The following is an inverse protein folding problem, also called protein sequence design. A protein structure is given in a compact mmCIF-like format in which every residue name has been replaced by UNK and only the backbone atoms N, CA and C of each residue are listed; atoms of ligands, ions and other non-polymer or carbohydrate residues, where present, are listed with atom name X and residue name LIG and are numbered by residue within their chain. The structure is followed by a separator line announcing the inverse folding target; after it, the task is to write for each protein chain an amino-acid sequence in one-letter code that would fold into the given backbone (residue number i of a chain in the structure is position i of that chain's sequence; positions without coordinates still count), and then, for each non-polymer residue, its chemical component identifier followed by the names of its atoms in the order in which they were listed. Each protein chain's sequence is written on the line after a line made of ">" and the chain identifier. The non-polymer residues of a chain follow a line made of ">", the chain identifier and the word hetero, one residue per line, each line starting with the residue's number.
data_IF_536547354151
#
_entry.id   IF_536547354151
#
_cell.length_a   1.000
_cell.length_b   1.000
_cell.length_c   1.000
_cell.angle_alpha   90.00
_cell.angle_beta   90.00
_cell.angle_gamma   90.00
#
_symmetry.space_group_name_H-M   'P 1'
#
loop_
_entity.id
_entity.type
_entity.pdbx_description
1 polymer ?
#
# COMPACT_ATOMS: atom_id res chain seq x y z
N UNK A 1 -22.08 -26.81 -15.00
CA UNK A 1 -22.21 -25.55 -14.56
C UNK A 1 -23.73 -25.19 -14.37
N UNK A 2 -24.20 -24.71 -13.04
CA UNK A 2 -25.15 -24.63 -12.55
C UNK A 2 -25.24 -22.74 -12.41
N UNK A 3 -25.76 -22.15 -13.29
CA UNK A 3 -26.08 -20.72 -12.54
C UNK A 3 -27.01 -20.35 -11.53
N UNK A 4 -26.36 -19.91 -10.66
CA UNK A 4 -27.42 -19.69 -9.51
C UNK A 4 -27.93 -17.97 -9.74
N UNK A 5 -29.12 -18.49 -9.80
CA UNK A 5 -30.04 -17.01 -10.15
C UNK A 5 -29.83 -15.78 -9.35
N UNK A 6 -29.57 -14.42 -9.94
CA UNK A 6 -29.02 -13.32 -9.48
C UNK A 6 -30.46 -12.61 -8.03
N UNK A 7 -30.79 -13.41 -7.37
CA UNK A 7 -32.47 -12.71 -6.54
C UNK A 7 -32.18 -12.90 -5.59
N UNK A 8 -31.15 -13.78 -4.74
CA UNK A 8 -31.12 -14.96 -2.81
C UNK A 8 -29.76 -14.26 -2.30
N UNK A 9 -28.96 -13.36 -3.04
CA UNK A 9 -27.39 -13.41 -2.50
C UNK A 9 -27.21 -11.81 -1.56
N UNK A 10 -28.43 -11.11 -1.31
CA UNK A 10 -28.27 -9.77 -0.91
C UNK A 10 -29.01 -10.38 0.46
N UNK A 11 -30.04 -11.44 0.57
CA UNK A 11 -30.09 -11.42 2.47
C UNK A 11 -29.49 -12.52 2.75
N UNK A 12 -28.81 -13.47 2.12
CA UNK A 12 -27.97 -14.70 3.18
C UNK A 12 -26.59 -14.53 2.74
N UNK A 13 -25.90 -13.04 2.69
CA UNK A 13 -24.64 -12.25 3.18
C UNK A 13 -25.19 -11.81 4.78
N UNK A 14 -26.04 -11.12 5.25
CA UNK A 14 -25.68 -10.36 6.27
C UNK A 14 -26.22 -11.32 7.41
N UNK A 15 -26.56 -13.07 7.55
CA UNK A 15 -26.97 -12.95 8.67
C UNK A 15 -26.34 -14.07 8.97
N UNK A 16 -25.22 -14.77 8.27
CA UNK A 16 -24.10 -15.94 8.97
C UNK A 16 -22.81 -15.12 9.18
N UNK A 17 -22.95 -13.95 9.06
CA UNK A 17 -21.26 -13.11 9.19
C UNK A 17 -21.10 -12.55 10.25
N UNK A 18 -22.00 -12.77 11.32
CA UNK A 18 -22.20 -11.93 12.87
C UNK A 18 -21.87 -13.05 14.24
N UNK A 19 -21.14 -13.42 14.06
CA UNK A 19 -19.97 -14.19 15.04
C UNK A 19 -19.17 -13.53 16.08
N UNK A 20 -19.04 -12.19 15.81
CA UNK A 20 -18.66 -11.42 16.20
C UNK A 20 -16.82 -11.24 15.81
N UNK A 21 -16.56 -12.29 15.11
CA UNK A 21 -15.33 -12.15 14.90
C UNK A 21 -15.33 -12.05 13.56
N UNK A 22 -14.01 -10.90 13.17
CA UNK A 22 -13.27 -10.09 11.97
C UNK A 22 -12.53 -11.59 11.05
N UNK A 23 -13.07 -12.12 10.02
CA UNK A 23 -12.53 -12.72 8.92
C UNK A 23 -11.11 -12.75 8.71
N UNK A 24 -10.61 -13.56 9.00
CA UNK A 24 -8.83 -13.76 8.36
C UNK A 24 -8.64 -14.22 7.21
N UNK A 25 -8.27 -13.23 6.59
CA UNK A 25 -8.27 -14.05 4.87
C UNK A 25 -6.16 -13.93 4.49
N UNK A 26 -6.11 -14.64 3.82
CA UNK A 26 -4.58 -15.30 2.84
C UNK A 26 -5.19 -15.08 1.61
N UNK A 27 -4.11 -14.38 1.05
CA UNK A 27 -4.29 -14.57 -0.52
C UNK A 27 -2.65 -14.00 -1.04
N UNK A 28 -2.10 -14.89 -2.31
CA UNK A 28 -0.98 -14.32 -2.65
C UNK A 28 -1.34 -14.67 -4.45
N UNK A 29 -0.75 -14.27 -4.65
CA UNK A 29 -1.18 -13.42 -6.38
C UNK A 29 0.91 -13.44 -6.73
N UNK A 30 1.15 -13.86 -8.36
CA UNK A 30 2.36 -13.75 -8.52
C UNK A 30 2.93 -12.30 -8.56
N UNK A 31 1.73 -11.19 -9.74
CA UNK A 31 1.91 -10.15 -9.75
C UNK A 31 1.52 -9.34 -8.90
N UNK A 32 1.23 -8.02 -8.89
CA UNK A 32 0.38 -6.83 -8.53
C UNK A 32 -0.71 -6.77 -8.70
N UNK A 33 -1.09 -6.49 -9.91
CA UNK A 33 -2.40 -6.42 -10.74
C UNK A 33 -3.39 -8.17 -10.17
N UNK A 34 -2.51 -9.16 -10.07
CA UNK A 34 -3.28 -10.65 -9.88
C UNK A 34 -3.39 -10.44 -8.12
N UNK A 35 -2.00 -10.39 -7.32
CA UNK A 35 -2.58 -10.15 -5.88
C UNK A 35 -3.82 -9.30 -5.26
N UNK A 36 -4.14 -8.00 -5.79
CA UNK A 36 -4.83 -6.84 -5.66
C UNK A 36 -5.97 -7.60 -6.10
N UNK A 37 -6.46 -7.77 -7.55
CA UNK A 37 -7.37 -8.79 -7.68
C UNK A 37 -7.96 -9.48 -6.79
N UNK A 38 -7.34 -10.79 -6.73
CA UNK A 38 -7.78 -11.57 -5.49
C UNK A 38 -8.02 -11.20 -4.16
N UNK A 39 -7.27 -10.00 -3.67
CA UNK A 39 -7.43 -9.64 -2.64
C UNK A 39 -9.09 -8.98 -2.55
N UNK A 40 -9.03 -8.11 -3.33
CA UNK A 40 -10.93 -7.24 -3.36
C UNK A 40 -11.16 -8.38 -3.76
N UNK A 41 -11.50 -9.23 -4.18
CA UNK A 41 -12.84 -10.44 -4.39
C UNK A 41 -12.63 -11.43 -3.13
N UNK A 42 -11.44 -11.53 -2.41
CA UNK A 42 -11.52 -12.23 -0.75
C UNK A 42 -12.43 -11.71 -0.04
N UNK A 43 -12.30 -10.37 -0.09
CA UNK A 43 -12.75 -9.67 0.76
C UNK A 43 -14.20 -9.35 0.06
N UNK A 44 -14.87 -9.17 -1.19
CA UNK A 44 -15.72 -9.52 -1.70
C UNK A 44 -16.71 -10.20 -1.08
N UNK A 45 -16.00 -11.67 -1.50
CA UNK A 45 -16.85 -13.38 -0.84
C UNK A 45 -17.04 -13.25 0.21
N UNK A 46 -15.96 -12.93 1.30
CA UNK A 46 -16.05 -13.21 2.22
C UNK A 46 -15.69 -12.51 3.59
N UNK A 47 -15.60 -11.33 2.94
CA UNK A 47 -15.46 -9.83 4.70
C UNK A 47 -16.88 -9.97 5.00
N UNK A 48 -16.56 -9.98 6.23
CA UNK A 48 -17.74 -9.81 7.53
C UNK A 48 -18.20 -8.43 6.97
N UNK A 49 -19.37 -7.76 7.39
CA UNK A 49 -20.41 -6.63 7.50
C UNK A 49 -19.93 -5.53 8.57
N UNK A 50 -19.49 -4.85 8.67
CA UNK A 50 -19.57 -3.63 9.58
C UNK A 50 -19.44 -2.13 9.72
N UNK A 51 -20.13 -1.87 10.04
CA UNK A 51 -20.64 -0.16 10.62
C UNK A 51 -18.82 0.66 10.41
N UNK A 52 -18.24 1.52 10.02
CA UNK A 52 -17.24 2.68 9.86
C UNK A 52 -17.61 3.83 10.88
N UNK A 53 -16.90 4.56 11.53
CA UNK A 53 -16.80 5.83 11.54
C UNK A 53 -17.15 7.14 10.45
N UNK A 54 -16.67 6.38 8.98
CA UNK A 54 -16.82 7.27 7.90
C UNK A 54 -18.50 6.91 7.53
N UNK A 55 -18.80 6.24 7.75
CA UNK A 55 -20.13 5.73 6.91
C UNK A 55 -21.04 6.90 6.99
N UNK A 56 -22.09 7.03 6.04
CA UNK A 56 -23.19 8.41 6.22
C UNK A 56 -24.64 7.75 6.37
N UNK A 57 -25.50 8.21 6.62
CA UNK A 57 -26.84 7.99 7.08
C UNK A 57 -27.38 6.91 5.50
N UNK A 58 -27.77 6.02 5.71
CA UNK A 58 -28.42 5.52 4.88
C UNK A 58 -27.41 4.55 3.76
N UNK A 59 -25.45 4.63 4.11
CA UNK A 59 -25.44 3.56 3.59
C UNK A 59 -24.79 2.12 3.55
N UNK A 60 -24.78 1.18 2.92
CA UNK A 60 -24.29 0.49 3.49
C UNK A 60 -23.18 0.33 4.41
N UNK A 61 -23.19 -1.10 5.13
CA UNK A 61 -21.96 -0.99 5.82
C UNK A 61 -20.74 -1.51 5.04
N UNK A 62 -19.67 -1.46 5.26
CA UNK A 62 -18.25 -1.18 5.11
C UNK A 62 -18.10 -3.50 4.95
N UNK A 63 -17.37 -3.89 3.76
CA UNK A 63 -17.32 -5.22 3.69
C UNK A 63 -15.72 -5.04 4.30
N UNK A 64 -15.05 -6.05 5.07
CA UNK A 64 -13.75 -6.11 6.10
C UNK A 64 -13.26 -7.19 6.31
N UNK A 65 -12.22 -7.55 6.49
CA UNK A 65 -11.42 -8.62 6.72
C UNK A 65 -10.10 -8.25 7.13
N UNK A 66 -8.96 -8.87 8.36
CA UNK A 66 -7.69 -9.05 8.43
C UNK A 66 -7.33 -9.88 7.30
N UNK A 67 -6.23 -9.09 6.27
CA UNK A 67 -5.83 -9.77 5.40
C UNK A 67 -4.26 -9.72 5.39
N UNK A 68 -3.92 -11.01 5.09
CA UNK A 68 -2.04 -11.22 4.70
C UNK A 68 -1.91 -11.36 2.79
N UNK A 69 -1.61 -10.54 2.39
CA UNK A 69 -1.30 -10.77 0.92
C UNK A 69 -0.06 -10.79 0.33
N UNK A 70 0.22 -11.76 0.00
CA UNK A 70 1.92 -12.01 -0.81
C UNK A 70 1.59 -11.70 -2.35
N UNK A 71 2.41 -10.84 -2.75
CA UNK A 71 3.16 -10.93 -3.86
C UNK A 71 4.45 -11.42 -4.23
N UNK A 72 4.19 -12.58 -4.78
CA UNK A 72 5.64 -13.13 -5.03
C UNK A 72 6.36 -12.73 -6.07
N UNK A 73 6.49 -11.82 -6.64
CA UNK A 73 6.96 -11.27 -8.40
C UNK A 73 7.09 -9.89 -8.17
N UNK A 74 6.85 -9.54 -7.47
CA UNK A 74 6.57 -7.70 -6.86
C UNK A 74 6.42 -6.61 -8.48
N UNK A 75 8.18 -7.12 -9.28
CA UNK A 75 8.14 -6.18 -10.47
C UNK A 75 7.98 -6.97 -11.85
N UNK A 76 7.22 -8.24 -12.14
CA UNK A 76 7.21 -9.39 -13.03
C UNK A 76 5.44 -8.36 -13.82
N UNK A 77 5.86 -8.35 -14.90
CA UNK A 77 4.82 -8.18 -15.68
C UNK A 77 3.37 -9.07 -15.64
N UNK A 78 2.44 -8.64 -16.35
CA UNK A 78 1.73 -7.34 -15.70
C UNK A 78 1.70 -6.42 -14.38
N UNK A 79 2.27 -5.15 -14.37
CA UNK A 79 2.12 -4.46 -13.62
C UNK A 79 0.80 -3.65 -13.04
N UNK A 80 0.22 -3.28 -14.12
CA UNK A 80 -0.72 -2.28 -14.01
C UNK A 80 -2.35 -3.41 -14.15
N UNK A 81 -3.11 -2.58 -13.31
CA UNK A 81 -5.12 -3.56 -13.36
C UNK A 81 -5.77 -2.39 -14.25
N UNK A 82 -6.55 -2.67 -15.22
CA UNK A 82 -7.21 -1.58 -15.95
C UNK A 82 -8.76 -1.34 -14.64
N UNK A 83 -8.98 -2.19 -13.97
CA UNK A 83 -10.13 -1.96 -13.22
C UNK A 83 -9.90 -0.99 -11.82
N UNK A 84 -8.61 -0.74 -11.83
CA UNK A 84 -8.30 0.37 -11.12
C UNK A 84 -8.70 1.87 -11.18
N UNK A 85 -9.35 2.27 -9.41
CA UNK A 85 -10.27 3.24 -10.28
C UNK A 85 -9.27 4.50 -9.92
N UNK A 86 -8.07 4.44 -10.21
CA UNK A 86 -7.25 5.86 -10.23
C UNK A 86 -6.88 6.09 -12.18
N UNK A 87 -6.40 6.96 -12.27
CA UNK A 87 -5.57 7.29 -13.26
C UNK A 87 -4.15 6.92 -13.37
N UNK A 88 -3.73 6.62 -14.39
CA UNK A 88 -1.66 6.49 -14.37
C UNK A 88 -1.24 7.64 -13.86
N UNK A 89 -1.60 8.74 -14.13
CA UNK A 89 -0.82 9.86 -13.50
C UNK A 89 -0.88 10.05 -12.35
N UNK A 90 -2.18 9.64 -11.14
CA UNK A 90 -2.31 9.70 -10.12
C UNK A 90 -1.39 8.58 -9.33
N UNK A 91 -1.44 7.10 -9.99
CA UNK A 91 -0.95 6.36 -9.53
C UNK A 91 0.90 6.76 -9.55
N UNK A 92 1.37 7.43 -10.72
CA UNK A 92 3.00 7.71 -10.29
C UNK A 92 3.16 9.23 -9.63
N UNK A 93 2.13 9.85 -9.83
CA UNK A 93 2.45 11.10 -8.65
C UNK A 93 2.35 10.48 -6.99
N UNK A 94 1.60 9.89 -6.79
CA UNK A 94 1.80 9.02 -5.22
C UNK A 94 2.90 7.71 -4.97
N UNK A 95 3.74 7.42 -6.53
CA UNK A 95 5.10 7.04 -6.19
C UNK A 95 5.82 8.01 -5.85
N UNK A 96 5.93 9.09 -6.54
CA UNK A 96 6.50 9.84 -6.42
C UNK A 96 7.01 10.48 -5.09
N UNK A 97 5.33 10.93 -4.27
CA UNK A 97 5.03 11.37 -2.99
C UNK A 97 5.73 10.25 -2.14
N UNK A 98 5.50 8.79 -2.47
CA UNK A 98 6.30 7.76 -1.20
C UNK A 98 7.62 7.52 -1.40
N UNK A 99 8.21 7.72 -2.37
CA UNK A 99 9.70 7.62 -2.54
C UNK A 99 10.09 8.91 -2.76
N UNK A 100 10.11 9.88 -2.99
CA UNK A 100 10.94 10.82 -3.54
C UNK A 100 10.43 12.19 -2.68
N UNK A 101 9.37 12.70 -2.07
CA UNK A 101 8.70 13.04 -1.06
C UNK A 101 8.19 14.60 -1.71
N UNK A 102 7.70 14.08 -2.74
CA UNK A 102 7.54 15.98 -3.58
C UNK A 102 6.17 16.36 -3.07
N UNK A 103 5.26 15.84 -1.99
CA UNK A 103 4.28 16.47 -1.26
C UNK A 103 5.10 16.59 0.14
N UNK A 104 6.30 16.50 0.52
CA UNK A 104 6.37 16.79 2.02
C UNK A 104 5.98 17.88 2.42
N UNK A 105 6.25 18.99 1.50
CA UNK A 105 6.31 20.31 1.36
C UNK A 105 4.34 21.05 1.69
N UNK A 106 3.64 19.64 1.74
CA UNK A 106 2.17 20.04 1.89
C UNK A 106 1.71 20.14 3.29
N UNK A 107 2.65 18.97 4.09
CA UNK A 107 2.75 19.05 5.78
C UNK A 107 2.46 20.83 6.58
N UNK A 108 0.97 21.11 7.03
CA UNK A 108 1.09 22.36 7.52
C UNK A 108 -0.02 21.93 8.28
N UNK A 109 0.07 21.50 9.21
CA UNK A 109 -1.09 20.95 10.19
C UNK A 109 -1.87 22.41 11.15
N UNK A 110 -0.56 23.39 11.01
CA UNK A 110 -1.34 24.69 11.66
C UNK A 110 -2.26 25.45 10.52
N UNK A 111 -2.35 25.20 8.97
CA UNK A 111 -3.41 25.53 8.13
C UNK A 111 -3.98 24.70 7.17
N UNK A 112 -4.63 23.72 8.90
CA UNK A 112 -5.34 22.38 8.41
C UNK A 112 -5.54 22.04 7.21
N UNK A 113 -4.22 21.54 6.73
CA UNK A 113 -3.73 20.87 5.82
C UNK A 113 -3.04 19.51 6.31
N UNK A 114 -2.18 18.68 5.45
CA UNK A 114 -1.65 17.99 5.66
C UNK A 114 -0.99 17.52 7.38
N UNK A 115 -1.53 16.17 7.51
CA UNK A 115 -0.15 16.57 9.38
C UNK A 115 0.69 15.39 9.18
N UNK A 116 1.31 14.84 7.75
CA UNK A 116 2.52 13.85 7.49
C UNK A 116 2.22 13.70 6.11
N UNK A 117 3.30 12.84 5.67
CA UNK A 117 3.20 12.02 4.68
C UNK A 117 3.89 10.40 5.12
N UNK A 118 4.06 9.62 3.98
CA UNK A 118 4.95 8.18 4.30
C UNK A 118 6.09 8.53 4.30
N UNK A 119 6.33 9.58 3.32
CA UNK A 119 7.66 9.53 2.92
C UNK A 119 8.60 10.53 4.34
N UNK A 120 7.98 11.31 4.81
CA UNK A 120 8.75 12.26 5.54
C UNK A 120 8.57 11.29 6.93
N UNK A 121 7.50 10.24 7.34
CA UNK A 121 7.46 9.43 8.51
C UNK A 121 8.72 8.19 8.19
N UNK A 122 8.97 7.90 6.85
CA UNK A 122 10.10 7.32 7.05
C UNK A 122 11.25 7.24 6.71
N UNK A 123 11.45 8.71 5.82
CA UNK A 123 12.60 9.21 5.60
C UNK A 123 13.57 10.55 6.76
N UNK A 124 12.45 10.87 7.27
CA UNK A 124 12.65 11.93 8.41
C UNK A 124 11.94 11.75 9.57
N UNK A 125 11.79 10.81 10.05
CA UNK A 125 10.81 10.55 11.05
C UNK A 125 11.69 11.16 12.89
N UNK A 126 10.25 12.39 12.98
CA UNK A 126 10.66 12.88 13.68
C UNK A 126 10.52 12.58 15.34
N UNK A 127 11.65 12.77 16.39
CA UNK A 127 11.51 12.24 17.41
C UNK A 127 12.22 12.97 18.13
N UNK A 128 11.34 13.47 19.49
CA UNK A 128 11.97 14.35 20.56
C UNK A 128 13.33 14.42 21.07
N UNK A 129 14.28 14.66 21.25
CA UNK A 129 15.68 14.34 21.65
C UNK A 129 15.70 14.03 22.77
N UNK A 130 15.10 14.63 23.97
CA UNK A 130 15.25 14.54 25.74
C UNK A 130 13.54 13.73 26.02
N UNK A 131 13.93 12.25 25.76
CA UNK A 131 12.95 11.46 26.23
C UNK A 131 12.82 11.16 27.69
N UNK A 132 13.98 11.55 28.06
CA UNK A 132 14.69 10.67 29.37
C UNK A 132 14.66 12.08 30.69
N UNK A 133 14.41 12.73 29.97
CA UNK A 133 14.20 14.79 31.43
C UNK A 133 12.60 14.94 30.96
N UNK A 134 11.38 14.54 30.29
CA UNK A 134 10.64 14.96 30.56
C UNK A 134 10.56 16.97 29.95
N UNK A 135 11.94 16.89 29.19
CA UNK A 135 12.21 18.28 28.58
C UNK A 135 11.21 18.84 27.24
N UNK A 136 11.18 20.19 26.73
CA UNK A 136 10.56 20.38 25.61
C UNK A 136 12.01 20.32 24.30
N UNK A 137 12.81 19.41 24.67
CA UNK A 137 13.63 19.11 23.50
C UNK A 137 13.59 19.45 22.35
N UNK A 138 14.14 19.89 21.64
CA UNK A 138 14.06 19.89 19.76
C UNK A 138 13.67 18.52 19.56
N UNK A 139 12.98 18.28 18.21
CA UNK A 139 12.29 17.44 17.42
C UNK A 139 13.80 16.85 16.54
N UNK A 140 14.72 15.68 16.46
CA UNK A 140 15.77 15.63 15.25
C UNK A 140 14.91 14.39 14.36
N UNK A 141 15.49 14.85 13.11
CA UNK A 141 15.12 13.71 12.14
C UNK A 141 15.44 12.11 11.91
N UNK A 142 14.90 11.40 12.14
CA UNK A 142 15.52 10.05 11.95
C UNK A 142 15.53 9.09 10.24
N UNK A 143 16.28 9.11 9.80
CA UNK A 143 16.32 8.81 8.70
C UNK A 143 16.37 6.72 8.59
N UNK A 144 15.09 6.49 8.82
CA UNK A 144 14.99 5.07 9.06
C UNK A 144 14.99 4.06 7.56
N UNK A 145 14.83 4.95 6.57
CA UNK A 145 15.34 4.20 5.00
C UNK A 145 16.69 3.84 5.54
N UNK A 146 17.65 4.62 5.79
CA UNK A 146 19.32 4.89 5.56
C UNK A 146 19.61 3.66 6.28
N UNK A 147 19.37 3.94 8.00
CA UNK A 147 19.61 2.51 8.54
C UNK A 147 19.07 1.38 8.24
N UNK A 148 17.96 0.89 7.78
CA UNK A 148 17.28 -0.17 6.64
C UNK A 148 18.93 -0.64 5.57
N UNK A 149 19.40 0.50 4.97
CA UNK A 149 19.92 -0.05 3.89
C UNK A 149 21.26 -0.40 4.49
N UNK A 150 21.37 0.61 5.23
CA UNK A 150 22.98 0.46 6.54
C UNK A 150 23.13 -0.81 6.94
N UNK A 151 21.78 -1.11 7.44
CA UNK A 151 22.11 -2.59 8.42
C UNK A 151 22.09 -3.52 7.91
N UNK A 152 21.10 -4.00 6.54
CA UNK A 152 21.25 -5.17 5.49
C UNK A 152 22.68 -4.84 4.81
N UNK A 153 22.92 -4.06 4.21
CA UNK A 153 24.52 -3.81 4.19
C UNK A 153 25.60 -5.06 4.43
N UNK A 154 25.15 -4.02 5.95
CA UNK A 154 26.37 -4.86 7.12
C UNK A 154 25.92 -6.45 7.19
N UNK A 155 25.02 -6.58 7.60
CA UNK A 155 24.27 -7.73 8.11
C UNK A 155 23.05 -8.53 7.15
N UNK A 156 23.33 -8.77 6.56
CA UNK A 156 21.81 -9.20 5.07
C UNK A 156 20.71 -10.13 5.78
N UNK A 157 21.21 -11.18 7.00
CA UNK A 157 20.12 -12.06 7.42
C UNK A 157 19.72 -10.81 8.65
N UNK A 158 19.94 -9.90 8.66
CA UNK A 158 19.68 -8.93 9.88
C UNK A 158 17.66 -8.67 9.94
N UNK A 159 17.51 -9.55 11.54
CA UNK A 159 15.80 -9.06 11.52
C UNK A 159 15.27 -7.62 11.78
N UNK A 160 16.32 -6.68 12.12
CA UNK A 160 16.38 -5.59 12.90
C UNK A 160 16.17 -4.68 12.36
N UNK A 161 15.97 -4.63 10.79
CA UNK A 161 15.97 -3.44 9.53
C UNK A 161 14.31 -3.43 9.49
N UNK A 162 13.72 -2.57 10.45
CA UNK A 162 12.53 -2.15 10.31
C UNK A 162 12.10 -0.45 10.13
N UNK A 163 11.33 -0.06 9.84
CA UNK A 163 10.99 1.34 10.04
C UNK A 163 9.31 1.42 10.89
N UNK A 164 8.82 2.71 11.45
CA UNK A 164 7.77 2.67 11.56
C UNK A 164 7.55 4.28 11.38
N UNK A 165 5.77 4.54 11.04
CA UNK A 165 5.52 5.31 11.03
C UNK A 165 4.09 5.84 11.52
N UNK A 166 4.03 4.93 13.10
CA UNK A 166 2.96 5.56 14.13
C UNK A 166 3.58 6.77 14.94
N UNK A 167 3.15 7.43 15.51
CA UNK A 167 4.01 8.18 16.14
C UNK A 167 2.49 8.32 17.84
N UNK A 168 2.91 7.66 19.10
CA UNK A 168 1.75 7.55 19.42
C UNK A 168 1.63 8.77 20.30
N UNK A 169 2.38 9.59 20.53
CA UNK A 169 2.11 11.32 21.14
C UNK A 169 1.57 12.39 20.32
N UNK A 170 1.28 12.01 19.11
CA UNK A 170 0.49 13.13 18.10
C UNK A 170 -0.50 12.37 17.32
N UNK A 171 -0.30 10.71 16.64
CA UNK A 171 -1.27 10.35 16.24
C UNK A 171 -2.72 10.05 16.17
N UNK A 172 -2.81 9.86 17.35
CA UNK A 172 -4.32 9.30 18.21
C UNK A 172 -4.80 10.44 18.50
N UNK A 173 -4.29 11.81 18.01
CA UNK A 173 -5.37 13.91 18.15
C UNK A 173 -5.33 13.83 16.80
N UNK A 174 -4.73 12.90 15.81
CA UNK A 174 -5.40 13.33 14.10
C UNK A 174 -6.03 12.91 13.61
N UNK A 175 -7.13 13.82 12.77
CA UNK A 175 -8.32 13.31 12.43
C UNK A 175 -8.05 11.47 11.34
N UNK A 176 -7.35 11.41 10.48
CA UNK A 176 -6.97 10.91 9.54
C UNK A 176 -5.27 10.88 9.96
N UNK A 177 -4.66 9.51 11.09
CA UNK A 177 -3.81 8.94 11.01
C UNK A 177 -3.27 8.34 10.18
N UNK A 178 -1.51 8.04 10.16
CA UNK A 178 -0.92 7.01 9.14
C UNK A 178 -1.61 5.55 9.47
N UNK A 179 -2.08 5.23 8.09
CA UNK A 179 -2.59 3.64 7.87
C UNK A 179 -1.65 2.70 7.81
N UNK A 180 -0.63 2.97 7.04
CA UNK A 180 0.93 2.34 7.18
C UNK A 180 1.78 2.51 8.76
N UNK A 181 1.71 1.39 9.24
CA UNK A 181 2.49 1.28 10.40
C UNK A 181 3.73 0.61 10.49
N UNK A 182 4.40 -0.20 9.73
CA UNK A 182 5.73 -0.70 10.02
C UNK A 182 6.23 -0.91 8.50
N UNK A 183 7.52 -0.82 7.81
CA UNK A 183 8.07 -1.42 6.70
C UNK A 183 8.83 -1.96 7.81
N UNK A 184 9.35 -3.54 7.52
CA UNK A 184 10.89 -4.47 7.66
C UNK A 184 10.85 -5.15 6.43
N UNK A 185 12.53 -5.46 6.59
CA UNK A 185 12.95 -5.72 5.68
C UNK A 185 14.10 -6.76 5.60
N UNK A 186 14.20 -7.42 4.75
CA UNK A 186 15.49 -8.84 5.23
C UNK A 186 15.96 -9.13 3.29
N UNK A 187 17.51 -9.40 3.56
CA UNK A 187 18.11 -9.96 2.68
C UNK A 187 17.89 -11.74 2.54
N UNK A 188 17.45 -12.56 1.74
CA UNK A 188 17.67 -13.86 1.97
C UNK A 188 18.76 -14.29 0.61
N UNK A 189 19.40 -15.17 0.28
CA UNK A 189 20.49 -15.88 -0.38
C UNK A 189 19.64 -16.95 -0.80
N UNK A 190 19.07 -16.92 -2.19
CA UNK A 190 18.46 -17.95 -3.01
C UNK A 190 19.33 -18.98 -2.86
N UNK A 191 18.64 -20.30 -3.58
CA UNK A 191 19.09 -21.49 -4.21
C UNK A 191 20.14 -21.13 -5.04
N UNK A 192 20.10 -20.22 -6.21
CA UNK A 192 21.36 -19.60 -7.11
C UNK A 192 22.28 -19.34 -6.50
N UNK A 193 22.53 -18.86 -5.47
CA UNK A 193 23.16 -17.88 -4.93
C UNK A 193 23.03 -16.63 -4.76
N UNK A 194 21.49 -16.18 -5.52
CA UNK A 194 21.96 -14.87 -5.28
C UNK A 194 20.88 -14.36 -3.75
N UNK A 195 21.11 -12.77 -3.76
CA UNK A 195 20.63 -12.29 -2.99
C UNK A 195 19.13 -11.28 -3.50
N UNK A 196 18.13 -11.74 -2.64
CA UNK A 196 16.59 -11.06 -2.71
C UNK A 196 16.56 -10.69 -1.48
N UNK A 197 16.00 -9.09 -1.53
CA UNK A 197 15.53 -8.34 -0.81
C UNK A 197 13.87 -9.01 -0.55
N UNK A 198 13.55 -9.11 0.49
CA UNK A 198 12.13 -9.31 0.77
C UNK A 198 11.67 -7.93 1.64
N UNK A 199 10.28 -7.85 1.81
CA UNK A 199 9.55 -6.41 2.00
C UNK A 199 8.42 -7.09 2.85
N UNK A 200 8.26 -6.77 4.03
CA UNK A 200 7.19 -6.73 4.86
C UNK A 200 6.51 -5.32 4.97
N UNK A 201 5.09 -4.80 4.85
CA UNK A 201 4.28 -3.81 5.13
C UNK A 201 3.23 -4.05 5.85
N UNK A 202 3.04 -3.40 7.18
CA UNK A 202 1.57 -3.44 8.07
C UNK A 202 0.85 -2.19 8.08
N UNK A 203 -0.17 -2.19 8.01
CA UNK A 203 -1.36 -1.61 8.24
C UNK A 203 -2.27 -1.88 8.87
N UNK A 204 -2.68 -0.66 10.06
CA UNK A 204 -3.72 -0.79 10.92
C UNK A 204 -5.04 -0.97 9.84
N UNK A 205 -5.43 0.53 8.88
CA UNK A 205 -6.69 0.02 8.37
C UNK A 205 -6.16 0.21 6.77
N UNK A 206 -6.69 0.20 5.71
CA UNK A 206 -6.64 -0.02 4.22
C UNK A 206 -7.81 -0.26 3.07
N UNK A 207 -8.52 0.89 2.48
CA UNK A 207 -9.18 0.53 1.51
C UNK A 207 -8.43 -0.35 0.09
N UNK A 208 -9.08 -1.50 -0.01
CA UNK A 208 -8.96 -2.63 -0.66
C UNK A 208 -9.41 -2.33 -2.35
N UNK A 209 -10.12 -1.42 -2.32
CA UNK A 209 -10.17 -1.36 -3.98
C UNK A 209 -9.21 0.26 -4.52
N UNK A 210 -9.74 1.27 -3.30
CA UNK A 210 -9.32 2.51 -4.10
C UNK A 210 -7.97 3.08 -4.22
N UNK A 211 -7.46 2.68 -2.38
CA UNK A 211 -5.71 2.50 -2.13
C UNK A 211 -5.14 1.63 -2.61
N UNK A 212 -5.34 0.84 -1.80
CA UNK A 212 -4.12 -0.63 -2.18
C UNK A 212 -3.54 -1.00 -2.73
N UNK A 213 -3.82 -1.09 -3.98
CA UNK A 213 -3.07 -1.27 -5.36
C UNK A 213 -1.82 -0.64 -5.68
N UNK A 214 -2.64 0.92 -5.23
CA UNK A 214 -1.49 2.50 -5.56
C UNK A 214 -0.36 2.39 -4.51
N UNK A 215 -1.27 2.03 -3.34
CA UNK A 215 -0.15 1.84 -2.01
C UNK A 215 1.05 0.43 -2.35
N UNK A 216 0.83 -0.40 -2.60
CA UNK A 216 1.84 -0.96 -3.31
C UNK A 216 2.55 -1.51 -4.44
N UNK A 217 1.99 -0.81 -5.53
CA UNK A 217 2.82 -0.03 -6.51
C UNK A 217 4.17 0.88 -6.12
N UNK A 218 3.68 1.78 -5.07
CA UNK A 218 4.70 2.78 -4.75
C UNK A 218 5.82 2.03 -3.78
N UNK A 219 5.32 1.00 -2.85
CA UNK A 219 6.08 0.50 -1.69
C UNK A 219 7.04 -0.52 -2.29
N UNK A 220 6.70 -0.69 -3.05
CA UNK A 220 7.11 -2.28 -4.01
C UNK A 220 8.51 -1.43 -5.31
N UNK A 221 8.34 -0.10 -5.35
CA UNK A 221 9.49 0.70 -5.84
C UNK A 221 10.01 1.05 -5.04
N UNK A 222 9.91 1.08 -3.91
CA UNK A 222 10.34 1.62 -2.56
C UNK A 222 11.38 -0.08 -2.61
N UNK A 223 11.01 -0.88 -2.41
CA UNK A 223 11.87 -1.92 -2.31
C UNK A 223 12.44 -2.08 -3.65
N UNK A 224 12.47 -2.18 -4.59
CA UNK A 224 13.49 -1.91 -5.39
C UNK A 224 14.56 -0.52 -5.29
N UNK A 225 14.24 0.21 -4.93
CA UNK A 225 15.58 1.48 -4.74
C UNK A 225 16.12 1.20 -3.44
N UNK A 226 15.93 0.72 -2.34
CA UNK A 226 16.37 0.01 -1.36
C UNK A 226 17.18 -1.11 -2.10
N UNK A 227 16.64 -2.37 -2.81
CA UNK A 227 17.43 -3.23 -2.87
C UNK A 227 18.80 -2.87 -4.05
N UNK A 228 18.61 -2.00 -4.78
CA UNK A 228 19.53 -0.50 -5.84
C UNK A 228 20.89 -0.50 -4.58
N UNK A 229 20.26 0.27 -3.70
CA UNK A 229 21.30 1.29 -2.86
C UNK A 229 21.98 0.24 -2.37
N UNK A 230 21.60 -1.12 -1.48
CA UNK A 230 22.05 -1.93 -0.92
C UNK A 230 23.09 -2.69 -1.64
N UNK A 231 22.77 -2.92 -3.22
CA UNK A 231 23.41 -3.35 -4.08
C UNK A 231 24.57 -2.47 -4.52
N UNK A 232 24.79 -1.05 -4.54
CA UNK A 232 25.90 -0.45 -4.73
C UNK A 232 26.63 -0.83 -3.70
N UNK A 233 26.27 -0.22 -2.03
CA UNK A 233 26.79 -0.58 -0.84
C UNK A 233 27.68 -1.93 -0.91
N UNK A 234 27.26 -3.04 -1.42
CA UNK A 234 28.08 -4.11 -1.14
C UNK A 234 29.02 -4.64 -2.56
N UNK A 235 29.07 -4.04 -3.23
CA UNK A 235 29.73 -4.94 -4.39
C UNK A 235 28.97 -5.60 -5.26
N UNK A 236 27.55 -6.01 -4.82
CA UNK A 236 26.99 -7.57 -5.32
C UNK A 236 25.56 -6.84 -5.79
N UNK A 237 24.86 -7.59 -6.58
CA UNK A 237 23.09 -7.32 -7.04
C UNK A 237 23.03 -8.20 -6.11
N UNK A 238 21.70 -7.21 -5.75
CA UNK A 238 20.59 -7.77 -5.18
C UNK A 238 19.11 -7.88 -5.69
N UNK A 239 18.45 -9.21 -6.15
CA UNK A 239 17.02 -9.03 -6.69
C UNK A 239 15.97 -8.50 -6.09
N UNK A 240 15.00 -8.57 -6.51
CA UNK A 240 13.53 -8.41 -5.79
C UNK A 240 13.47 -9.67 -5.21
N UNK A 241 12.89 -9.91 -3.80
CA UNK A 241 12.06 -11.07 -3.29
C UNK A 241 10.71 -10.61 -3.29
N UNK A 242 10.07 -11.46 -2.62
CA UNK A 242 8.70 -11.06 -2.07
C UNK A 242 8.16 -9.90 -1.64
N UNK A 243 6.81 -9.69 -1.85
CA UNK A 243 6.47 -8.07 -1.07
C UNK A 243 5.45 -8.97 -0.52
N UNK A 244 5.24 -8.91 0.88
CA UNK A 244 3.89 -9.33 1.89
C UNK A 244 3.74 -7.98 2.58
N UNK A 245 1.74 -7.78 2.53
CA UNK A 245 1.56 -6.87 2.81
C UNK A 245 0.37 -7.61 4.24
N UNK A 246 0.39 -6.93 5.15
CA UNK A 246 -0.61 -7.38 6.33
C UNK A 246 -1.25 -5.94 6.73
N UNK A 247 -2.73 -6.59 6.54
CA UNK A 247 -3.44 -5.22 7.06
C UNK A 247 -4.54 -6.20 7.97
N UNK A 248 -4.79 -5.28 9.22
CA UNK A 248 -5.41 -5.30 10.48
C UNK A 248 -7.11 -4.97 9.72
N UNK A 249 -7.29 -4.06 9.30
CA UNK A 249 -8.73 -4.04 8.46
C UNK A 249 -8.76 -3.52 6.81
N UNK A 250 -8.98 -4.85 6.50
CA UNK A 250 -8.73 -4.63 4.91
C UNK A 250 -10.28 -4.87 4.28
N UNK A 251 -10.88 -2.97 3.86
CA UNK A 251 -12.11 -2.57 3.75
C UNK A 251 -12.51 -2.27 2.12
N UNK A 252 -13.24 -2.90 1.77
CA UNK A 252 -14.27 -1.82 0.85
C UNK A 252 -15.34 -1.18 1.56
N UNK A 253 -15.26 -0.22 0.77
CA UNK A 253 -16.61 1.02 1.94
C UNK A 253 -17.64 0.56 1.33
N UNK A 254 -18.76 0.68 1.87
CA UNK A 254 -20.42 0.59 1.98
C UNK A 254 -20.60 1.76 0.36
N UNK A 255 -20.06 2.55 0.51
CA UNK A 255 -20.41 3.59 -0.39
C UNK A 255 -19.79 3.10 -2.25
N UNK A 256 -19.30 2.02 -2.11
CA UNK A 256 -18.38 2.01 -3.30
C UNK A 256 -18.87 0.16 -3.75
N UNK A 257 -19.64 -0.38 -2.66
CA UNK A 257 -20.46 -1.65 -3.51
C UNK A 257 -21.19 -1.42 -4.67
N UNK A 258 -21.61 -0.75 -4.81
CA UNK A 258 -21.89 -0.63 -6.17
C UNK A 258 -20.66 -0.36 -7.71
N UNK A 259 -20.01 0.46 -7.32
CA UNK A 259 -19.26 0.55 -8.22
C UNK A 259 -17.78 -0.52 -8.73
N UNK A 260 -18.11 -1.18 -7.30
CA UNK A 260 -17.30 -2.54 -7.39
C UNK A 260 -17.81 -3.63 -7.97
N UNK A 261 -19.26 -3.58 -7.90
CA UNK A 261 -19.96 -5.02 -8.90
C UNK A 261 -20.29 -4.24 -10.18
N UNK A 262 -20.33 -3.03 -10.47
CA UNK A 262 -20.47 -2.41 -12.02
C UNK A 262 -18.95 -2.51 -13.13
N UNK A 263 -18.13 -2.03 -12.01
CA UNK A 263 -16.36 -1.40 -12.25
C UNK A 263 -15.87 -2.89 -12.72
N UNK A 264 -15.37 -3.23 -11.21
CA UNK A 264 -14.41 -4.59 -10.87
C UNK A 264 -15.01 -5.81 -11.15
N UNK A 265 -16.24 -6.15 -10.77
CA UNK A 265 -16.74 -7.73 -10.95
C UNK A 265 -16.91 -8.10 -12.34
N UNK A 266 -17.65 -6.69 -12.71
CA UNK A 266 -17.60 -7.06 -14.55
C UNK A 266 -16.53 -7.34 -15.21
N UNK A 267 -15.70 -6.16 -14.92
CA UNK A 267 -14.23 -6.59 -16.07
C UNK A 267 -13.93 -7.67 -15.71
N UNK A 268 -13.86 -8.49 -14.52
CA UNK A 268 -13.51 -9.80 -13.98
C UNK A 268 -14.29 -10.84 -14.72
N UNK A 269 -15.50 -10.75 -14.78
CA UNK A 269 -16.29 -11.73 -15.71
C UNK A 269 -16.35 -11.13 -17.06
N UNK A 270 -15.91 -10.46 -17.80
CA UNK A 270 -16.53 -10.20 -19.05
C UNK A 270 -14.74 -9.94 -19.55
N UNK A 271 -13.67 -10.57 -19.43
CA UNK A 271 -12.37 -10.17 -19.52
C UNK A 271 -11.63 -11.36 -19.41
N UNK A 272 -10.26 -11.45 -19.91
CA UNK A 272 -9.49 -12.34 -19.36
C UNK A 272 -8.60 -11.65 -18.61
N UNK A 273 -7.61 -12.51 -17.86
CA UNK A 273 -6.44 -11.50 -17.36
C UNK A 273 -5.64 -10.66 -17.68
N UNK A 274 -4.91 -10.95 -19.44
CA UNK A 274 -4.07 -10.17 -20.07
C UNK A 274 -5.36 -9.13 -20.75
N UNK A 275 -6.76 -9.11 -20.64
CA UNK A 275 -7.58 -7.97 -21.29
C UNK A 275 -7.48 -6.93 -20.50
N UNK A 276 -7.21 -7.23 -19.06
CA UNK A 276 -7.70 -6.21 -17.75
C UNK A 276 -6.40 -5.79 -17.59
N UNK A 277 -5.44 -6.41 -17.72
CA UNK A 277 -4.07 -5.84 -17.19
C UNK A 277 -3.39 -5.11 -18.58
N UNK A 278 -2.24 -4.29 -18.22
CA UNK A 278 -1.12 -3.66 -18.55
C UNK A 278 0.04 -4.17 -18.62
N UNK A 279 0.83 -4.15 -19.75
CA UNK A 279 2.14 -4.40 -19.16
C UNK A 279 2.92 -2.61 -18.81
N UNK A 280 4.21 -2.41 -18.44
CA UNK A 280 4.49 -1.04 -17.94
C UNK A 280 5.10 -0.28 -18.81
N UNK A 281 5.48 -1.24 -20.23
CA UNK A 281 5.71 -0.93 -21.24
C UNK A 281 4.89 -0.46 -21.95
N UNK A 282 3.65 -0.38 -22.40
CA UNK A 282 2.75 -0.13 -23.11
C UNK A 282 2.83 1.44 -23.33
N UNK A 283 2.76 1.80 -24.34
CA UNK A 283 2.96 3.48 -24.93
C UNK A 283 1.84 4.46 -23.85
N UNK A 284 0.30 3.93 -23.91
CA UNK A 284 -0.61 4.60 -23.19
C UNK A 284 0.08 4.93 -21.41
N UNK A 285 0.73 3.82 -20.85
CA UNK A 285 0.65 3.58 -19.42
C UNK A 285 2.62 4.54 -19.42
N UNK A 286 3.41 4.02 -20.28
CA UNK A 286 4.68 5.11 -20.23
C UNK A 286 3.93 7.05 -20.25
N UNK A 287 3.33 6.88 -21.44
CA UNK A 287 2.32 8.86 -21.64
C UNK A 287 1.76 8.96 -20.44
N UNK A 288 1.44 7.94 -19.78
CA UNK A 288 0.50 8.00 -18.23
C UNK A 288 1.15 8.69 -17.02
N UNK A 289 2.00 8.11 -17.47
CA UNK A 289 3.84 8.18 -16.33
C UNK A 289 4.11 9.61 -16.53
N UNK A 290 4.35 9.56 -17.71
CA UNK A 290 5.20 11.28 -18.22
C UNK A 290 4.35 12.03 -17.60
N UNK A 291 2.97 12.62 -18.09
CA UNK A 291 2.18 13.51 -17.97
C UNK A 291 1.88 13.47 -16.26
N UNK A 292 2.38 12.28 -15.39
CA UNK A 292 1.91 12.82 -13.74
C UNK A 292 3.34 13.21 -13.29
N UNK A 293 4.59 13.02 -14.04
CA UNK A 293 5.75 13.85 -13.52
C UNK A 293 5.89 15.11 -14.11
N UNK A 294 5.18 15.41 -15.25
CA UNK A 294 5.16 16.99 -15.92
C UNK A 294 4.23 18.00 -15.18
N UNK A 295 2.92 16.93 -14.43
CA UNK A 295 2.06 17.62 -13.15
C UNK A 295 3.40 18.32 -12.32
N UNK A 296 3.89 17.15 -11.54
CA UNK A 296 5.21 17.39 -10.68
C UNK A 296 5.78 18.51 -10.62
N UNK A 297 6.40 18.90 -11.85
CA UNK A 297 7.14 19.43 -12.36
C UNK A 297 6.59 20.93 -12.46
N UNK A 298 5.20 20.72 -12.88
CA UNK A 298 4.53 22.20 -13.07
C UNK A 298 4.36 22.68 -11.73
N UNK A 299 3.83 21.66 -10.34
CA UNK A 299 3.25 22.41 -8.93
C UNK A 299 4.44 22.75 -8.27
N UNK A 300 5.45 21.82 -8.82
CA UNK A 300 7.17 22.53 -8.23
C UNK A 300 6.91 24.06 -8.53
N UNK A 301 7.38 24.39 -9.88
CA UNK A 301 7.41 25.84 -10.71
C UNK A 301 6.52 26.82 -10.37
N UNK A 302 5.15 26.61 -9.49
CA UNK A 302 4.01 27.59 -9.38
C UNK A 302 4.39 27.97 -7.97
N UNK A 303 4.96 27.08 -7.06
CA UNK A 303 5.75 27.03 -5.55
C UNK A 303 6.64 27.46 -5.23
N UNK A 304 7.47 28.31 -5.94
CA UNK A 304 9.06 28.73 -6.12
C UNK A 304 9.08 30.17 -6.92
#
# INVERSE_FOLDING_TARGET
>A
MHFVRHGERGTKMSEDRRDGNIPVLFVSGDTLPEGWEKSVLAVWEKGGSYPTEYDKEGEAPSLDATMTLVIEKPFEEPRLHRAFPGAIEDLEKYRLEVVDGVHDHWIRPEEGKWTYTYHKRLFDYQVQEDLAGGGEGPFAGVAQMDYLVEKLSQVPYSRRAQAITWMPTLDPKTDDPPCLQRVWCRLAEGTDGELYLNMNTHWRSRDAYKAAFMNMYALTDLQRIMAQRIAERIGREVRLGRYVDVTDSYHIYGSYLEEVEERFLRSIRDRSFEQRTWRSDNAIIQDGIQRGRDQIEQEKKEQG
#
